data_IF_183580165018
#
_entry.id   IF_183580165018
#
_cell.length_a   1.000
_cell.length_b   1.000
_cell.length_c   1.000
_cell.angle_alpha   90.00
_cell.angle_beta   90.00
_cell.angle_gamma   90.00
#
_symmetry.space_group_name_H-M   'P 1'
#
loop_
_entity.id
_entity.type
_entity.pdbx_description
1 polymer ?
#
# COMPACT_ATOMS: atom_id res chain seq x y z
N UNK A 1 8.88 11.82 -20.90
CA UNK A 1 8.63 11.48 -19.71
C UNK A 1 7.44 11.72 -19.21
N UNK A 2 6.91 10.35 -18.60
CA UNK A 2 5.39 10.67 -18.22
C UNK A 2 5.75 11.08 -16.75
N UNK A 3 5.74 12.33 -16.36
CA UNK A 3 5.43 12.78 -14.95
C UNK A 3 4.07 12.04 -14.40
N UNK A 4 4.44 10.99 -13.51
CA UNK A 4 3.38 10.73 -12.32
C UNK A 4 3.24 11.77 -11.82
N UNK A 5 1.58 12.57 -11.64
CA UNK A 5 1.48 13.65 -11.16
C UNK A 5 0.47 13.27 -10.03
N UNK A 6 0.22 11.64 -9.53
CA UNK A 6 0.10 10.91 -8.51
C UNK A 6 1.08 11.17 -7.33
N UNK A 7 2.83 11.55 -7.68
CA UNK A 7 3.69 11.79 -6.81
C UNK A 7 3.36 12.88 -5.67
N UNK A 8 2.26 14.11 -6.18
CA UNK A 8 2.28 15.25 -5.45
C UNK A 8 0.99 15.31 -5.18
N UNK A 9 0.17 14.12 -5.26
CA UNK A 9 -1.24 13.79 -4.13
C UNK A 9 -0.70 12.89 -2.74
N UNK A 10 -0.51 11.88 -3.51
CA UNK A 10 -0.02 10.47 -2.05
C UNK A 10 1.26 11.01 -1.58
N UNK A 11 0.98 10.96 0.11
CA UNK A 11 2.30 10.53 0.41
C UNK A 11 3.68 10.01 -0.44
N UNK A 12 4.90 10.43 0.00
CA UNK A 12 6.29 9.95 -0.50
C UNK A 12 6.55 8.50 -0.38
N UNK A 13 5.90 7.99 0.79
CA UNK A 13 6.07 6.52 1.94
C UNK A 13 5.21 5.78 1.06
N UNK A 14 3.69 6.10 0.59
CA UNK A 14 3.33 5.20 -0.23
C UNK A 14 3.79 5.11 -1.49
N UNK A 15 4.54 5.66 -2.39
CA UNK A 15 5.08 5.58 -3.20
C UNK A 15 6.00 4.75 -3.29
N UNK A 16 7.00 4.78 -2.22
CA UNK A 16 8.19 4.04 -1.87
C UNK A 16 7.84 2.58 -1.70
N UNK A 17 6.41 2.25 -1.18
CA UNK A 17 5.74 0.75 -1.08
C UNK A 17 5.33 0.13 -1.92
N UNK A 18 3.95 0.91 -2.75
CA UNK A 18 2.75 0.91 -3.94
C UNK A 18 3.21 1.82 -4.73
N UNK A 19 2.56 1.10 -6.03
CA UNK A 19 2.32 1.52 -6.94
C UNK A 19 0.83 1.77 -7.86
N UNK A 20 0.76 2.74 -8.51
CA UNK A 20 -0.48 3.23 -8.80
C UNK A 20 -0.98 1.73 -9.79
N UNK A 21 -1.99 1.32 -9.86
CA UNK A 21 -2.08 -0.03 -10.83
C UNK A 21 -3.42 0.69 -11.88
N UNK A 22 -4.16 1.52 -11.13
CA UNK A 22 -4.86 2.44 -11.83
C UNK A 22 -6.36 3.37 -11.58
N UNK A 23 -6.40 4.27 -12.04
CA UNK A 23 -7.36 5.65 -11.47
C UNK A 23 -8.50 5.43 -12.27
N UNK A 24 -9.56 5.79 -11.41
CA UNK A 24 -10.92 6.19 -12.01
C UNK A 24 -11.56 7.53 -11.11
N UNK A 25 -12.33 7.75 -12.48
CA UNK A 25 -13.05 9.19 -12.30
C UNK A 25 -14.58 8.86 -12.00
N UNK A 26 -15.14 9.66 -11.11
CA UNK A 26 -17.03 9.76 -11.45
C UNK A 26 -17.29 11.17 -11.23
N UNK A 27 -18.75 11.61 -11.24
CA UNK A 27 -19.18 12.32 -10.93
C UNK A 27 -18.81 12.56 -9.29
N UNK A 28 -18.75 12.13 -8.38
CA UNK A 28 -18.30 12.09 -7.13
C UNK A 28 -17.14 11.70 -6.18
N UNK A 29 -16.29 11.01 -7.11
CA UNK A 29 -14.92 10.57 -6.43
C UNK A 29 -14.20 10.02 -7.56
N UNK A 30 -12.91 10.28 -6.74
CA UNK A 30 -11.41 10.08 -7.21
C UNK A 30 -11.37 8.42 -6.82
N UNK A 31 -11.25 7.52 -7.22
CA UNK A 31 -10.28 6.13 -6.76
C UNK A 31 -9.73 5.76 -7.64
N UNK A 32 -8.41 5.68 -6.51
CA UNK A 32 -7.18 5.71 -7.37
C UNK A 32 -6.52 3.89 -6.21
N UNK A 33 -6.29 2.85 -7.27
CA UNK A 33 -5.93 1.68 -7.15
C UNK A 33 -4.77 1.47 -6.68
N UNK A 34 -3.97 0.62 -5.71
CA UNK A 34 -2.67 0.67 -5.06
C UNK A 34 -2.57 -1.03 -5.27
N UNK A 35 -1.07 -1.39 -5.64
CA UNK A 35 -0.79 -2.63 -4.91
C UNK A 35 0.49 -2.44 -4.38
N UNK A 36 0.96 -3.03 -3.88
CA UNK A 36 2.15 -3.18 -2.92
C UNK A 36 3.33 -3.86 -3.90
N UNK A 37 4.06 -3.57 -3.99
CA UNK A 37 5.84 -3.27 -5.22
C UNK A 37 6.04 -5.10 -4.27
N UNK A 38 6.66 -5.84 -5.33
CA UNK A 38 7.35 -7.00 -5.15
C UNK A 38 8.79 -6.67 -4.28
N UNK A 39 9.25 -5.52 -3.35
CA UNK A 39 10.22 -5.37 -2.52
C UNK A 39 10.08 -6.38 -1.38
N UNK A 40 11.39 -7.31 -0.99
CA UNK A 40 11.04 -7.93 0.23
C UNK A 40 10.71 -7.35 1.83
N UNK A 41 10.07 -7.52 2.48
CA UNK A 41 10.18 -6.93 3.72
C UNK A 41 11.22 -6.90 4.22
N UNK A 42 11.71 -5.94 4.79
CA UNK A 42 13.36 -5.92 6.12
C UNK A 42 13.47 -7.09 6.89
N UNK A 43 12.18 -7.50 7.45
CA UNK A 43 12.22 -8.55 8.54
C UNK A 43 12.69 -9.58 8.38
N UNK A 44 12.39 -10.07 7.07
CA UNK A 44 12.91 -11.22 6.00
C UNK A 44 14.13 -10.92 5.27
N UNK A 45 14.86 -10.19 5.46
CA UNK A 45 16.33 -10.11 4.80
C UNK A 45 16.99 -11.41 4.96
N UNK A 46 17.12 -11.83 4.00
CA UNK A 46 18.58 -13.17 3.33
C UNK A 46 17.53 -14.17 3.43
N UNK A 47 16.31 -14.35 3.36
CA UNK A 47 15.39 -14.95 3.69
C UNK A 47 14.54 -15.30 2.14
N UNK A 48 14.50 -16.35 1.85
CA UNK A 48 13.60 -16.53 0.21
C UNK A 48 12.52 -16.51 0.54
N UNK A 49 11.96 -15.63 -0.40
CA UNK A 49 10.84 -15.12 -0.49
C UNK A 49 10.03 -15.46 -2.32
N UNK A 50 9.23 -16.31 -2.33
CA UNK A 50 8.42 -15.38 -3.72
C UNK A 50 7.26 -15.11 -3.32
N UNK A 51 6.85 -14.44 -4.29
CA UNK A 51 5.44 -13.64 -4.26
C UNK A 51 4.07 -14.60 -4.55
N UNK A 52 3.64 -14.71 -3.78
CA UNK A 52 1.62 -15.64 -3.94
C UNK A 52 0.78 -14.54 -4.20
N UNK A 53 0.88 -13.41 -4.66
CA UNK A 53 -0.13 -12.49 -5.17
C UNK A 53 -0.08 -11.72 -4.08
N UNK A 54 -1.84 -11.41 -3.89
CA UNK A 54 -2.34 -10.39 -2.68
C UNK A 54 -3.33 -10.39 -1.92
N UNK A 55 -3.63 -10.18 -0.73
CA UNK A 55 -4.69 -10.34 0.05
C UNK A 55 -6.11 -9.32 -0.42
N UNK A 56 -6.83 -9.49 -0.24
CA UNK A 56 -8.05 -8.71 -0.59
C UNK A 56 -7.56 -7.65 -0.81
N UNK A 57 -8.34 -6.54 -1.77
CA UNK A 57 -8.64 -5.30 -1.99
C UNK A 57 -8.76 -4.86 -0.64
N UNK A 58 -8.46 -3.27 0.29
CA UNK A 58 -8.92 -2.75 1.29
C UNK A 58 -8.99 -1.38 0.31
N UNK A 59 -10.27 -0.62 1.08
CA UNK A 59 -10.82 0.43 0.55
C UNK A 59 -10.67 1.54 1.94
N UNK A 60 -9.89 2.43 1.38
CA UNK A 60 -9.64 3.17 2.36
C UNK A 60 -10.31 5.12 1.60
N UNK A 61 -10.80 5.88 2.55
CA UNK A 61 -11.21 7.32 2.19
C UNK A 61 -10.05 8.48 2.51
N UNK A 62 -9.56 9.07 2.04
CA UNK A 62 -8.77 9.91 1.76
C UNK A 62 -9.37 11.30 1.75
N UNK A 63 -8.73 12.17 1.99
CA UNK A 63 -8.96 13.31 2.13
C UNK A 63 -9.76 13.95 0.63
N UNK A 64 -10.98 14.62 0.80
CA UNK A 64 -11.47 15.11 -0.37
C UNK A 64 -10.56 15.65 -1.56
N UNK A 65 -10.81 15.30 -2.74
CA UNK A 65 -9.80 15.94 -3.52
C UNK A 65 -10.96 16.88 -4.43
N UNK A 66 -10.57 18.34 -4.54
CA UNK A 66 -11.29 19.34 -5.52
C UNK A 66 -12.78 19.68 -4.82
N UNK A 67 -13.12 19.06 -3.64
CA UNK A 67 -14.89 18.50 -3.76
C UNK A 67 -15.67 17.45 -3.70
N UNK A 68 -14.76 16.02 -4.63
CA UNK A 68 -14.82 15.05 -4.30
C UNK A 68 -14.76 13.97 -3.56
N UNK A 69 -15.52 13.28 -3.06
CA UNK A 69 -14.67 12.50 -2.29
C UNK A 69 -13.39 11.53 -2.82
N UNK A 70 -12.25 11.16 -2.02
CA UNK A 70 -11.03 10.36 -2.40
C UNK A 70 -11.41 8.73 -1.85
N UNK A 71 -10.54 7.98 -3.33
CA UNK A 71 -10.83 6.45 -2.34
C UNK A 71 -9.45 5.98 -2.57
N UNK A 72 -8.86 5.02 -1.90
CA UNK A 72 -7.37 4.52 -2.17
C UNK A 72 -7.98 3.44 -2.25
N UNK A 73 -7.90 1.80 -3.15
CA UNK A 73 -7.93 0.63 -3.36
C UNK A 73 -6.73 0.02 -3.17
N UNK A 74 -6.43 -0.61 -1.94
CA UNK A 74 -5.05 -1.21 -1.64
C UNK A 74 -4.91 -2.56 -1.67
N UNK A 75 -3.71 -3.19 -2.61
CA UNK A 75 -3.31 -4.52 -2.39
C UNK A 75 -2.47 -4.80 -1.92
N UNK A 76 -2.54 -5.48 -0.50
CA UNK A 76 -1.26 -5.69 -0.53
C UNK A 76 -0.66 -7.13 -0.38
N UNK A 77 0.54 -7.18 -0.59
CA UNK A 77 1.37 -8.37 -1.27
C UNK A 77 1.28 -9.41 -0.32
N UNK A 78 1.15 -11.23 -0.64
CA UNK A 78 1.80 -11.86 -0.03
C UNK A 78 3.24 -12.77 -0.57
N UNK A 79 3.90 -12.96 0.62
CA UNK A 79 5.26 -13.86 0.18
C UNK A 79 5.17 -15.14 0.49
N UNK A 80 5.41 -16.32 -0.11
CA UNK A 80 5.85 -17.49 0.61
C UNK A 80 7.02 -17.26 1.16
N UNK A 81 7.33 -17.73 1.99
CA UNK A 81 8.59 -18.23 2.82
C UNK A 81 9.06 -19.21 2.40
N UNK A 82 10.42 -19.54 1.44
CA UNK A 82 10.61 -21.32 1.39
C UNK A 82 11.28 -21.80 1.87
N UNK A 83 11.79 -21.11 3.11
CA UNK A 83 12.27 -22.10 4.16
C UNK A 83 11.39 -22.93 5.40
N UNK A 84 10.18 -21.61 5.62
CA UNK A 84 9.26 -22.34 6.62
C UNK A 84 7.92 -22.35 6.19
N UNK A 85 8.00 -22.63 4.67
CA UNK A 85 6.56 -23.17 3.71
C UNK A 85 5.64 -22.15 4.57
N UNK A 86 6.07 -20.85 5.12
CA UNK A 86 4.56 -20.24 5.57
C UNK A 86 3.99 -18.82 4.67
N UNK A 87 3.50 -18.12 4.43
CA UNK A 87 2.49 -17.19 4.08
C UNK A 87 3.13 -16.35 4.84
N UNK A 88 3.99 -15.11 4.56
CA UNK A 88 4.04 -14.12 5.41
C UNK A 88 3.82 -12.47 4.50
N UNK A 89 4.17 -11.88 5.38
CA UNK A 89 3.72 -10.06 4.85
C UNK A 89 4.67 -9.47 5.47
N UNK A 90 4.53 -7.96 5.05
CA UNK A 90 4.79 -6.80 5.28
C UNK A 90 4.47 -6.50 6.78
N UNK A 91 5.47 -6.22 7.91
CA UNK A 91 4.83 -5.42 9.30
C UNK A 91 4.97 -4.14 9.11
N UNK A 92 3.93 -3.16 8.77
CA UNK A 92 3.79 -1.92 8.96
C UNK A 92 4.12 -1.21 9.98
N UNK A 93 4.00 -1.64 11.04
CA UNK A 93 4.73 -0.99 12.25
C UNK A 93 6.54 -0.73 12.27
N UNK A 94 7.35 -1.77 11.70
CA UNK A 94 8.63 -1.59 11.22
C UNK A 94 8.78 0.06 10.19
N UNK A 95 7.53 0.04 9.00
CA UNK A 95 7.71 1.15 8.34
C UNK A 95 7.40 2.45 8.90
N UNK A 96 6.81 2.35 9.79
CA UNK A 96 5.78 3.13 10.94
C UNK A 96 6.85 4.46 11.64
N UNK A 97 8.44 3.85 11.30
CA UNK A 97 9.61 4.90 12.68
C UNK A 97 10.00 5.92 11.45
N UNK A 98 9.45 6.80 11.43
CA UNK A 98 10.03 8.21 10.52
C UNK A 98 9.53 8.94 10.74
N UNK A 99 7.72 9.03 10.93
CA UNK A 99 7.00 10.75 11.14
C UNK A 99 6.07 10.14 11.75
N UNK A 100 4.81 11.84 11.51
CA UNK A 100 3.96 11.19 12.47
C UNK A 100 2.84 10.61 11.50
N UNK A 101 3.20 10.73 9.92
CA UNK A 101 2.31 10.34 8.68
C UNK A 101 2.69 8.24 8.71
N UNK A 102 3.88 8.49 8.57
CA UNK A 102 4.11 6.75 8.86
C UNK A 102 3.18 6.59 9.52
N UNK A 103 2.81 6.75 11.00
CA UNK A 103 2.07 6.31 12.28
C UNK A 103 0.48 5.96 11.87
N UNK A 104 0.07 7.52 11.67
CA UNK A 104 -1.24 7.03 11.30
C UNK A 104 -1.29 5.63 10.10
N UNK A 105 -0.42 6.34 8.89
CA UNK A 105 -0.77 5.09 7.60
C UNK A 105 -0.89 4.09 8.64
N UNK A 106 0.50 3.50 9.24
CA UNK A 106 0.78 2.11 9.72
C UNK A 106 -0.96 1.57 10.63
N UNK A 107 -0.87 2.59 11.17
CA UNK A 107 -2.28 2.05 11.84
C UNK A 107 -3.54 1.98 11.16
N UNK A 108 -3.66 2.86 10.13
CA UNK A 108 -4.50 2.79 9.05
C UNK A 108 -4.46 1.24 8.99
N UNK A 109 -3.45 0.97 7.92
CA UNK A 109 -3.09 -0.71 7.53
C UNK A 109 -3.57 -1.58 8.33
N UNK A 110 -3.72 -1.05 10.17
CA UNK A 110 -3.44 -2.34 10.72
C UNK A 110 -5.22 -2.12 11.18
N UNK A 111 -6.03 -1.38 11.21
CA UNK A 111 -7.26 -1.04 11.28
C UNK A 111 -8.17 -1.94 10.58
N UNK A 112 -7.46 -2.30 9.15
CA UNK A 112 -7.91 -3.08 8.32
C UNK A 112 -8.13 -4.51 8.39
N UNK A 113 -7.16 -5.02 8.64
CA UNK A 113 -6.39 -6.68 8.82
C UNK A 113 -7.80 -7.16 10.23
N UNK A 114 -9.14 -6.98 9.93
CA UNK A 114 -9.89 -7.47 11.28
C UNK A 114 -10.59 -8.51 10.54
#
# INVERSE_FOLDING_TARGET
METNLLQFILPEELQEYFELTDAQKTSDSYTFYLSEKNIHPKEYTGQKLQSKGFFDEETVRDFPLRGKACYLKIKRRKWLNEETGKIVYRNWELVANGTRMTKEFATFLKAVLR
#
